data_IF_244688598437
#
_entry.id   IF_244688598437
#
_cell.length_a   1.000
_cell.length_b   1.000
_cell.length_c   1.000
_cell.angle_alpha   90.00
_cell.angle_beta   90.00
_cell.angle_gamma   90.00
#
_symmetry.space_group_name_H-M   'P 1'
#
loop_
_entity.id
_entity.type
_entity.pdbx_description
1 polymer ?
#
# COMPACT_ATOMS: atom_id res chain seq x y z
N UNK A 1 -8.96 4.57 -21.65
CA UNK A 1 -8.50 4.27 -20.35
C UNK A 1 -7.72 2.86 -20.13
N UNK A 2 -7.02 1.76 -21.04
CA UNK A 2 -6.74 0.95 -21.17
C UNK A 2 -5.32 1.02 -21.01
N UNK A 3 -4.28 1.77 -20.24
CA UNK A 3 -3.21 2.16 -19.78
C UNK A 3 -3.06 2.23 -18.25
N UNK A 4 -3.86 2.44 -17.81
CA UNK A 4 -3.47 2.74 -16.49
C UNK A 4 -4.01 1.58 -15.33
N UNK A 5 -4.23 0.55 -16.02
CA UNK A 5 -4.66 -0.74 -15.03
C UNK A 5 -3.07 -1.09 -14.92
N UNK A 6 -2.20 -0.85 -15.08
CA UNK A 6 -0.38 -1.07 -14.57
C UNK A 6 -0.51 -0.59 -12.77
N UNK A 7 -1.20 0.54 -12.88
CA UNK A 7 -1.19 1.34 -11.07
C UNK A 7 -1.60 0.34 -10.52
N UNK A 8 -3.08 -0.65 -10.56
CA UNK A 8 -3.53 -1.39 -9.79
C UNK A 8 -2.49 -2.80 -9.29
N UNK A 9 -1.03 -2.92 -9.80
CA UNK A 9 -0.54 -4.19 -10.15
C UNK A 9 0.10 -4.01 -8.32
N UNK A 10 0.84 -2.93 -8.03
CA UNK A 10 0.89 -2.87 -6.72
C UNK A 10 0.21 -3.50 -5.73
N UNK A 11 -0.72 -2.57 -5.22
CA UNK A 11 -1.82 -3.10 -5.02
C UNK A 11 -2.21 -4.85 -4.54
N UNK A 12 -2.23 -5.28 -6.04
CA UNK A 12 -2.49 -6.75 -6.12
C UNK A 12 -1.62 -7.52 -5.13
N UNK A 13 -0.23 -7.10 -5.82
CA UNK A 13 0.91 -7.78 -5.38
C UNK A 13 1.14 -7.62 -4.03
N UNK A 14 0.65 -6.56 -3.05
CA UNK A 14 0.16 -6.66 -1.69
C UNK A 14 -0.43 -6.90 -1.16
N UNK A 15 -1.29 -6.79 -1.92
CA UNK A 15 -2.86 -7.61 -1.21
C UNK A 15 -2.88 -9.21 -0.12
N UNK A 16 -2.34 -9.95 -0.99
CA UNK A 16 -1.89 -10.81 -0.11
C UNK A 16 -1.12 -11.01 1.36
N UNK A 17 -0.40 -9.77 1.05
CA UNK A 17 0.31 -9.71 2.43
C UNK A 17 -0.62 -9.34 3.86
N UNK A 18 -1.74 -8.91 3.68
CA UNK A 18 -2.96 -8.73 4.89
C UNK A 18 -3.03 -9.95 5.39
N UNK A 19 -3.36 -10.69 4.04
CA UNK A 19 -3.76 -12.20 4.74
C UNK A 19 -2.62 -13.44 5.64
N UNK A 20 -1.70 -13.12 5.06
CA UNK A 20 -0.28 -13.91 5.09
C UNK A 20 0.88 -13.45 6.38
N UNK A 21 1.00 -12.62 6.21
CA UNK A 21 2.13 -11.93 6.72
C UNK A 21 2.09 -11.37 7.86
N UNK A 22 1.33 -11.46 9.21
CA UNK A 22 1.06 -10.59 9.82
C UNK A 22 2.44 -10.61 10.81
N UNK A 23 2.80 -9.63 11.33
CA UNK A 23 3.81 -9.50 12.42
C UNK A 23 3.39 -10.20 13.84
N UNK A 24 3.55 -11.56 13.89
CA UNK A 24 2.83 -12.05 14.75
C UNK A 24 3.62 -12.44 16.01
N UNK A 25 3.91 -12.35 17.68
CA UNK A 25 4.15 -12.44 18.96
C UNK A 25 5.50 -12.64 18.75
N UNK A 26 6.36 -13.16 17.88
CA UNK A 26 8.03 -12.94 17.44
C UNK A 26 9.08 -11.99 16.52
N UNK A 27 7.95 -10.97 16.37
CA UNK A 27 8.47 -9.86 15.40
C UNK A 27 9.32 -8.84 16.06
N UNK A 28 9.99 -8.39 15.57
CA UNK A 28 10.70 -7.33 16.44
C UNK A 28 9.63 -6.04 16.40
N UNK A 29 9.27 -5.59 17.42
CA UNK A 29 8.25 -3.71 17.42
C UNK A 29 8.60 -3.47 16.09
N UNK A 30 9.61 -2.95 15.40
CA UNK A 30 10.11 -1.79 14.21
C UNK A 30 9.12 -2.63 13.10
N UNK A 31 9.13 -3.80 13.01
CA UNK A 31 8.64 -5.25 11.87
C UNK A 31 7.06 -4.87 12.05
N UNK A 32 6.46 -4.87 13.24
CA UNK A 32 5.05 -4.23 13.40
C UNK A 32 4.96 -3.28 13.03
N UNK A 33 5.31 -2.27 13.67
CA UNK A 33 5.35 -0.33 13.41
C UNK A 33 4.97 -0.40 11.66
N UNK A 34 6.56 -0.94 11.57
CA UNK A 34 6.21 -0.51 9.86
C UNK A 34 5.64 -1.39 9.01
N UNK A 35 4.78 -2.57 9.29
CA UNK A 35 3.80 -3.65 9.05
C UNK A 35 2.44 -2.63 9.06
N UNK A 36 2.14 -2.26 9.97
CA UNK A 36 1.07 -1.34 10.35
C UNK A 36 1.07 -0.06 9.49
N UNK A 37 2.14 0.94 9.54
CA UNK A 37 2.07 1.70 7.89
C UNK A 37 1.65 1.51 6.71
N UNK A 38 2.25 0.16 6.51
CA UNK A 38 1.58 -0.64 5.19
C UNK A 38 0.31 -0.55 4.80
N UNK A 39 -0.98 -0.53 5.89
CA UNK A 39 -2.04 -0.17 6.21
C UNK A 39 -2.38 1.31 5.39
N UNK A 40 -2.19 2.05 6.01
CA UNK A 40 -1.72 3.39 5.94
C UNK A 40 -1.66 3.89 4.33
N UNK A 41 -0.40 3.35 3.65
CA UNK A 41 0.61 3.53 2.40
C UNK A 41 -0.85 2.98 1.39
N UNK A 42 -1.10 1.79 1.69
CA UNK A 42 -1.75 1.14 0.74
C UNK A 42 -3.15 1.64 0.23
N UNK A 43 -4.29 1.89 1.44
CA UNK A 43 -5.04 2.57 1.42
C UNK A 43 -4.98 4.00 1.22
N UNK A 44 -3.93 4.69 1.52
CA UNK A 44 -4.22 6.14 0.52
C UNK A 44 -3.58 5.81 -1.02
N UNK A 45 -3.26 4.97 -1.38
CA UNK A 45 -2.85 4.61 -2.85
C UNK A 45 -4.08 4.17 -3.26
N UNK A 46 -4.79 3.29 -2.48
CA UNK A 46 -5.99 2.67 -3.06
C UNK A 46 -7.29 3.67 -3.50
N UNK A 47 -7.46 4.60 -2.62
CA UNK A 47 -8.13 5.52 -2.89
C UNK A 47 -7.64 6.77 -3.85
N UNK A 48 -6.50 6.86 -3.96
CA UNK A 48 -6.12 7.68 -4.75
C UNK A 48 -6.50 7.27 -6.30
N UNK A 49 -5.98 5.80 -6.71
CA UNK A 49 -6.59 5.27 -7.93
C UNK A 49 -8.12 4.83 -7.78
N UNK A 50 -9.01 5.45 -6.78
CA UNK A 50 -10.06 5.12 -7.05
C UNK A 50 -10.79 6.67 -7.34
N UNK A 51 -10.26 7.52 -6.87
CA UNK A 51 -10.86 8.90 -6.93
C UNK A 51 -10.21 9.10 -8.68
N UNK A 52 -9.21 8.70 -9.22
CA UNK A 52 -8.97 8.75 -10.61
C UNK A 52 -9.74 7.59 -11.35
N UNK A 53 -10.10 6.97 -11.45
CA UNK A 53 -11.11 6.05 -12.05
C UNK A 53 -12.48 6.38 -11.83
N UNK A 54 -12.79 7.30 -10.79
CA UNK A 54 -14.09 8.09 -10.51
C UNK A 54 -14.29 9.11 -11.68
N UNK A 55 -12.74 9.70 -11.49
CA UNK A 55 -12.92 11.20 -12.22
C UNK A 55 -12.54 10.75 -13.63
N UNK A 56 -12.28 9.78 -14.43
CA UNK A 56 -12.20 9.34 -15.72
C UNK A 56 -13.70 8.70 -16.16
N UNK A 57 -14.35 8.50 -15.06
CA UNK A 57 -15.87 8.41 -15.78
C UNK A 57 -16.71 9.55 -15.66
N UNK A 58 -16.46 10.77 -15.14
CA UNK A 58 -17.13 11.61 -14.77
C UNK A 58 -17.98 12.15 -14.17
N UNK A 59 -17.87 11.39 -13.20
CA UNK A 59 -18.29 11.25 -11.47
C UNK A 59 -18.39 13.05 -11.11
N UNK A 60 -19.41 13.07 -9.95
CA UNK A 60 -19.48 14.17 -9.59
C UNK A 60 -18.28 14.43 -8.41
N UNK A 61 -17.80 15.34 -7.52
CA UNK A 61 -17.09 15.90 -6.70
C UNK A 61 -17.47 14.71 -5.43
N UNK A 62 -18.71 14.96 -5.16
CA UNK A 62 -19.46 14.70 -3.27
C UNK A 62 -19.55 13.33 -3.78
N UNK A 63 -20.06 12.55 -5.26
CA UNK A 63 -20.26 11.18 -5.73
C UNK A 63 -18.53 10.10 -5.43
N UNK A 64 -17.76 10.90 -5.75
CA UNK A 64 -16.04 10.76 -5.44
C UNK A 64 -15.87 10.50 -4.38
N UNK A 65 -15.94 11.53 -3.69
CA UNK A 65 -15.68 11.21 -2.31
C UNK A 65 -16.74 10.08 -1.33
N UNK A 66 -17.88 10.01 -1.35
CA UNK A 66 -18.98 9.23 -0.96
C UNK A 66 -18.82 7.70 -1.12
N UNK A 67 -18.43 7.79 -2.86
CA UNK A 67 -18.06 6.31 -2.93
C UNK A 67 -16.56 5.91 -2.54
N UNK A 68 -15.77 6.76 -2.63
CA UNK A 68 -14.18 6.37 -2.18
C UNK A 68 -14.30 5.97 -1.17
N UNK A 69 -14.94 6.79 0.07
CA UNK A 69 -14.83 6.59 1.73
C UNK A 69 -15.82 5.10 2.00
N UNK A 70 -17.20 5.13 0.71
CA UNK A 70 -17.67 3.37 1.27
C UNK A 70 -16.90 2.20 0.57
N UNK A 71 -15.89 2.75 -0.56
CA UNK A 71 -15.28 1.49 -1.30
C UNK A 71 -13.82 1.31 -0.14
N UNK A 72 -13.53 2.14 0.65
CA UNK A 72 -12.18 1.78 1.66
C UNK A 72 -12.60 1.46 2.99
N UNK A 73 -13.54 1.87 3.58
CA UNK A 73 -14.48 1.13 4.33
C UNK A 73 -14.75 0.12 4.04
N UNK A 74 -15.79 -0.68 3.03
CA UNK A 74 -15.88 -1.94 2.62
C UNK A 74 -14.41 -2.92 2.86
N UNK A 75 -13.55 -2.32 1.43
CA UNK A 75 -12.15 -3.53 1.78
C UNK A 75 -11.67 -3.55 2.77
N UNK A 76 -11.43 -2.22 4.28
CA UNK A 76 -11.10 -2.70 5.16
C UNK A 76 -11.63 -3.59 6.51
N UNK A 77 -12.81 -3.15 6.43
CA UNK A 77 -13.77 -4.57 6.85
C UNK A 77 -13.71 -5.87 6.22
N UNK A 78 -13.84 -5.95 5.43
CA UNK A 78 -13.45 -7.63 4.54
C UNK A 78 -12.56 -7.88 4.65
N UNK A 79 -10.86 -7.15 4.77
CA UNK A 79 -9.42 -7.98 5.28
C UNK A 79 -9.97 -8.10 6.84
N UNK A 80 -10.68 -7.47 7.95
CA UNK A 80 -10.92 -8.15 9.16
C UNK A 80 -11.80 -9.04 9.34
N UNK A 81 -12.48 -8.95 8.69
CA UNK A 81 -13.56 -9.90 8.45
C UNK A 81 -12.68 -11.55 8.25
N UNK A 82 -11.92 -11.71 6.95
CA UNK A 82 -11.47 -12.59 6.34
C UNK A 82 -10.41 -13.09 7.73
N UNK A 83 -9.49 -12.16 7.94
CA UNK A 83 -8.87 -12.43 9.28
C UNK A 83 -9.17 -13.32 10.35
N UNK A 84 -10.44 -12.26 11.14
CA UNK A 84 -11.25 -13.33 11.88
C UNK A 84 -11.61 -14.92 11.22
N UNK A 85 -11.73 -14.91 10.41
CA UNK A 85 -12.38 -16.05 9.74
C UNK A 85 -10.77 -17.11 9.49
N UNK A 86 -9.92 -16.58 9.43
CA UNK A 86 -8.72 -17.15 8.54
C UNK A 86 -7.70 -17.61 9.63
N UNK A 87 -7.62 -17.07 10.52
CA UNK A 87 -6.06 -16.91 11.33
C UNK A 87 -6.60 -16.76 13.13
N UNK A 88 -7.97 -16.87 13.65
CA UNK A 88 -7.75 -16.50 15.21
C UNK A 88 -7.00 -15.12 15.07
N UNK A 89 -7.10 -13.96 14.40
CA UNK A 89 -6.85 -12.83 14.96
C UNK A 89 -8.00 -12.32 15.41
N UNK A 90 -7.65 -11.56 16.94
CA UNK A 90 -9.13 -10.86 17.51
C UNK A 90 -9.38 -9.61 15.96
N UNK A 91 -10.64 -8.93 15.77
CA UNK A 91 -10.68 -8.02 15.04
C UNK A 91 -9.90 -6.91 15.75
N UNK A 92 -9.74 -6.33 14.81
CA UNK A 92 -8.25 -4.62 15.26
C UNK A 92 -9.21 -3.52 14.88
N UNK A 93 -10.25 -2.42 15.90
CA UNK A 93 -10.68 -1.52 15.64
C UNK A 93 -9.79 -0.26 15.04
N UNK A 94 -8.38 -0.51 15.80
CA UNK A 94 -6.99 0.03 15.28
C UNK A 94 -6.41 0.00 13.73
N UNK A 95 -6.31 -0.88 13.20
CA UNK A 95 -5.90 -1.42 11.84
C UNK A 95 -7.35 -0.95 10.67
N UNK A 96 -8.11 -1.41 11.11
CA UNK A 96 -9.80 -0.81 10.75
C UNK A 96 -9.48 0.68 10.94
N UNK A 97 -8.85 1.93 11.75
CA UNK A 97 -8.90 2.95 11.66
C UNK A 97 -7.71 3.61 10.60
N UNK A 98 -6.71 2.85 10.85
CA UNK A 98 -5.15 2.92 9.83
C UNK A 98 -5.96 2.90 8.41
N UNK A 99 -6.44 1.99 7.77
CA UNK A 99 -7.27 1.72 6.89
C UNK A 99 -8.29 2.93 6.60
N UNK A 100 -8.76 3.14 6.76
CA UNK A 100 -9.89 4.43 6.47
C UNK A 100 -8.84 6.07 6.74
N UNK A 101 -8.04 5.87 7.60
CA UNK A 101 -7.30 7.39 7.66
C UNK A 101 -6.52 7.34 6.38
N UNK A 102 -5.53 6.40 5.52
CA UNK A 102 -5.09 6.53 4.41
C UNK A 102 -6.18 6.57 3.36
N UNK A 103 -7.04 6.46 3.27
CA UNK A 103 -8.43 6.71 2.68
C UNK A 103 -8.94 8.31 2.86
N UNK A 104 -9.11 8.76 3.44
CA UNK A 104 -9.76 9.53 4.22
C UNK A 104 -8.29 10.81 3.85
N UNK A 105 -7.04 10.96 4.26
CA UNK A 105 -5.93 11.64 3.89
C UNK A 105 -5.75 11.75 2.34
N UNK A 106 -5.98 11.07 2.34
CA UNK A 106 -5.94 11.45 0.07
C UNK A 106 -7.05 11.80 -0.78
N UNK A 107 -8.51 11.56 -0.15
CA UNK A 107 -9.45 11.95 -0.88
C UNK A 107 -9.28 13.61 -0.19
N UNK A 108 -9.44 13.66 1.08
CA UNK A 108 -9.06 15.24 1.45
C UNK A 108 -7.75 16.08 0.47
N UNK A 109 -6.69 15.41 0.48
CA UNK A 109 -6.09 16.39 -0.72
C UNK A 109 -6.30 16.33 -2.03
N UNK A 110 -7.49 15.74 -2.10
CA UNK A 110 -7.85 15.64 -3.93
C UNK A 110 -9.61 16.32 -4.10
N UNK A 111 -10.03 16.97 -2.94
CA UNK A 111 -10.83 17.55 -2.83
C UNK A 111 -10.57 19.27 -3.01
N UNK A 112 -9.05 19.31 -3.02
CA UNK A 112 -8.09 20.36 -2.90
C UNK A 112 -8.77 21.74 -3.79
N UNK A 113 -8.36 21.03 -5.16
CA UNK A 113 -8.87 22.11 -5.97
C UNK A 113 -10.29 22.25 -6.71
N UNK A 114 -11.31 21.99 -5.93
CA UNK A 114 -12.54 22.30 -6.32
C UNK A 114 -13.38 23.23 -5.07
N UNK A 115 -12.55 23.65 -4.01
CA UNK A 115 -13.09 24.22 -3.14
C UNK A 115 -12.51 25.68 -2.98
N UNK A 116 -13.10 26.58 -2.26
CA UNK A 116 -11.72 28.12 -1.63
C UNK A 116 -11.26 28.05 -1.07
N UNK A 117 -10.28 29.01 -1.24
CA UNK A 117 -8.49 28.66 -0.76
C UNK A 117 -8.61 28.46 0.89
N UNK A 118 -9.52 28.97 1.57
CA UNK A 118 -9.61 28.31 2.86
C UNK A 118 -10.20 27.03 3.17
N UNK A 119 -10.64 26.31 2.88
CA UNK A 119 -11.47 24.94 2.77
C UNK A 119 -10.43 24.18 2.00
N UNK A 120 -9.55 24.63 0.84
CA UNK A 120 -8.13 23.74 0.55
C UNK A 120 -6.92 23.70 0.98
N UNK A 121 -6.49 24.99 2.09
CA UNK A 121 -5.86 24.81 3.23
C UNK A 121 -6.34 23.98 4.52
N UNK A 122 -7.42 24.09 4.69
CA UNK A 122 -8.07 23.41 6.20
C UNK A 122 -7.77 21.86 5.87
N UNK A 123 -8.35 21.53 4.58
CA UNK A 123 -8.18 20.10 4.15
C UNK A 123 -7.26 19.33 4.54
N UNK A 124 -6.33 20.88 3.61
CA UNK A 124 -4.49 19.77 3.41
C UNK A 124 -3.78 19.95 4.84
N UNK A 125 -4.23 20.66 5.93
CA UNK A 125 -3.76 20.69 6.96
C UNK A 125 -4.10 19.59 7.70
N UNK A 126 -5.42 19.13 7.45
CA UNK A 126 -6.49 17.95 7.76
C UNK A 126 -5.77 16.98 7.79
N UNK A 127 -5.13 16.51 6.41
CA UNK A 127 -4.73 15.59 5.91
C UNK A 127 -3.32 15.46 6.03
N UNK A 128 -2.99 16.18 6.52
CA UNK A 128 -0.86 16.42 6.86
C UNK A 128 -0.96 15.78 8.66
N UNK A 129 -2.41 16.83 9.36
CA UNK A 129 -2.12 16.20 10.69
C UNK A 129 -2.91 14.69 10.70
N UNK A 130 -3.36 13.83 9.98
CA UNK A 130 -3.61 12.39 10.03
C UNK A 130 -2.38 11.57 9.16
N UNK A 131 -1.39 12.23 8.14
CA UNK A 131 -0.50 11.32 7.94
C UNK A 131 0.48 11.63 9.48
N UNK A 132 0.54 12.40 10.27
CA UNK A 132 1.68 12.92 11.11
C UNK A 132 1.05 11.79 12.50
N UNK A 133 0.26 12.03 12.50
CA UNK A 133 -0.58 10.85 13.61
C UNK A 133 0.01 9.50 13.14
N UNK A 134 -0.25 9.04 12.28
CA UNK A 134 -0.17 7.53 11.67
C UNK A 134 1.38 7.45 11.62
N UNK A 135 2.00 8.36 11.42
CA UNK A 135 3.70 8.09 11.65
C UNK A 135 3.75 8.41 13.17
N UNK A 136 3.85 8.67 14.36
CA UNK A 136 3.83 8.95 15.75
C UNK A 136 4.48 7.06 16.17
N UNK A 137 3.82 6.31 15.78
CA UNK A 137 4.35 4.83 16.15
C UNK A 137 5.69 4.60 15.61
N UNK A 138 6.56 5.28 14.70
CA UNK A 138 7.48 5.25 14.23
C UNK A 138 8.85 6.28 14.73
N UNK A 139 8.18 7.22 15.52
CA UNK A 139 9.12 8.24 16.25
C UNK A 139 9.50 7.39 17.03
N UNK A 140 8.73 6.16 18.28
CA UNK A 140 9.03 5.67 18.84
C UNK A 140 10.17 4.52 18.70
N UNK A 141 10.52 4.16 17.71
CA UNK A 141 11.22 3.49 16.81
C UNK A 141 12.89 4.35 16.86
N UNK A 142 12.87 5.74 16.67
CA UNK A 142 13.66 6.46 16.80
C UNK A 142 14.40 7.06 17.94
N UNK A 143 13.59 6.91 19.24
CA UNK A 143 13.79 7.16 20.49
C UNK A 143 14.18 5.90 21.41
N UNK A 144 13.80 4.87 21.04
CA UNK A 144 14.30 3.82 21.45
C UNK A 144 15.39 3.30 21.35
N UNK A 145 16.33 3.53 22.67
CA UNK A 145 17.69 3.10 22.23
C UNK A 145 17.52 1.63 21.94
N UNK A 146 18.56 1.11 21.49
CA UNK A 146 18.81 -0.17 20.36
C UNK A 146 19.57 -0.66 21.91
N UNK A 147 19.44 -0.54 23.34
CA UNK A 147 19.63 -1.13 24.44
C UNK A 147 18.50 -2.27 25.03
N UNK A 148 17.46 -2.07 24.25
CA UNK A 148 16.99 -3.68 24.35
C UNK A 148 17.64 -4.71 23.02
N UNK A 149 18.65 -4.94 24.10
CA UNK A 149 19.64 -6.38 23.43
C UNK A 149 18.95 -6.94 24.95
N UNK A 150 18.21 -8.12 24.81
CA UNK A 150 17.41 -9.13 24.59
C UNK A 150 18.74 -10.43 25.86
N UNK A 151 19.49 -9.61 26.11
CA UNK A 151 20.35 -10.31 26.95
C UNK A 151 19.63 -10.69 28.53
N UNK A 152 18.51 -10.40 28.82
CA UNK A 152 17.73 -11.07 29.79
C UNK A 152 17.46 -12.81 29.05
N UNK A 153 18.38 -13.86 29.02
CA UNK A 153 18.55 -14.94 29.40
C UNK A 153 18.14 -15.29 30.38
N UNK A 154 18.09 -14.28 31.42
CA UNK A 154 17.68 -14.83 32.97
C UNK A 154 15.89 -14.82 32.73
N UNK A 155 15.77 -16.10 32.67
CA UNK A 155 14.73 -16.79 33.05
C UNK A 155 14.74 -16.54 34.92
N UNK A 156 13.82 -15.40 35.42
CA UNK A 156 13.69 -15.26 36.47
C UNK A 156 12.95 -17.08 36.67
N UNK A 157 13.66 -17.87 37.23
CA UNK A 157 12.55 -18.73 38.11
C UNK A 157 12.64 -18.07 39.08
N UNK A 158 11.59 -18.12 39.40
CA UNK A 158 10.77 -18.07 40.90
C UNK A 158 11.01 -19.40 41.79
N UNK A 159 11.83 -20.01 42.35
CA UNK A 159 12.02 -20.92 42.96
C UNK A 159 13.40 -20.76 43.83
N UNK A 160 13.58 -21.52 45.04
CA UNK A 160 14.44 -21.42 45.53
C UNK A 160 15.31 -22.28 45.36
N UNK A 161 16.36 -21.44 45.04
CA UNK A 161 18.18 -22.16 44.84
C UNK A 161 18.53 -23.22 44.46
N UNK A 162 18.15 -24.21 43.57
CA UNK A 162 18.04 -25.27 43.13
C UNK A 162 18.87 -25.49 41.79
N UNK A 163 20.16 -24.95 42.16
CA UNK A 163 21.12 -25.24 41.15
C UNK A 163 21.28 -26.22 40.27
N UNK A 164 20.75 -26.82 39.21
CA UNK A 164 20.72 -28.26 38.77
C UNK A 164 22.05 -27.14 37.43
N UNK A 165 23.28 -28.45 37.55
CA UNK A 165 24.15 -28.41 36.79
C UNK A 165 23.74 -28.74 34.97
N UNK A 166 22.48 -28.19 34.38
CA UNK A 166 22.41 -28.64 33.02
C UNK A 166 23.67 -28.77 32.26
N UNK A 167 24.45 -30.00 32.23
CA UNK A 167 25.12 -30.57 31.20
C UNK A 167 24.39 -30.59 30.16
N UNK A 168 25.15 -29.66 28.87
CA UNK A 168 25.22 -30.03 27.60
C UNK A 168 24.26 -30.33 26.57
N UNK A 169 23.18 -29.72 26.06
CA UNK A 169 22.65 -30.04 24.47
C UNK A 169 22.32 -28.85 24.31
N UNK A 170 23.12 -28.57 23.32
CA UNK A 170 23.01 -27.47 22.05
C UNK A 170 21.37 -27.18 22.02
N UNK A 171 20.90 -25.97 21.46
CA UNK A 171 19.40 -25.76 21.10
C UNK A 171 19.46 -25.90 19.12
N UNK A 172 19.13 -27.16 18.52
CA UNK A 172 18.76 -26.75 17.57
C UNK A 172 18.39 -25.98 17.07
N UNK A 173 18.90 -25.44 16.00
CA UNK A 173 18.12 -24.45 15.04
C UNK A 173 17.48 -24.10 14.76
N UNK A 174 16.22 -22.85 15.12
CA UNK A 174 14.81 -22.94 14.37
C UNK A 174 15.08 -22.89 13.27
N UNK A 175 14.22 -23.99 12.73
CA UNK A 175 13.46 -23.98 11.04
C UNK A 175 12.89 -23.10 10.72
N UNK A 176 13.30 -21.86 11.07
CA UNK A 176 12.76 -21.05 10.44
C UNK A 176 12.31 -20.57 8.45
N UNK A 177 13.07 -21.58 8.08
CA UNK A 177 12.77 -21.82 6.23
C UNK A 177 11.70 -22.48 6.23
N UNK A 178 11.62 -23.68 6.35
CA UNK A 178 11.31 -24.62 5.98
C UNK A 178 9.55 -24.91 6.09
N UNK A 179 8.71 -23.39 6.48
CA UNK A 179 7.29 -23.61 6.03
C UNK A 179 6.44 -22.78 5.21
N UNK A 180 7.60 -22.30 4.39
CA UNK A 180 7.10 -21.64 3.04
C UNK A 180 6.76 -22.39 1.55
N UNK A 181 7.91 -23.55 1.86
CA UNK A 181 7.80 -24.36 0.58
C UNK A 181 6.92 -25.52 0.78
N UNK A 182 6.32 -26.07 1.94
CA UNK A 182 5.27 -27.02 2.43
C UNK A 182 3.88 -27.38 2.02
N UNK A 183 3.29 -26.14 1.85
CA UNK A 183 1.79 -25.95 1.93
C UNK A 183 1.40 -25.59 0.62
N UNK A 184 1.85 -25.72 -0.45
CA UNK A 184 1.74 -26.02 -2.05
C UNK A 184 1.86 -27.19 -2.50
N UNK A 185 2.89 -28.22 -1.99
CA UNK A 185 2.72 -29.62 -2.54
C UNK A 185 2.27 -30.97 -1.99
N UNK A 186 1.18 -30.09 -1.07
CA UNK A 186 0.17 -31.36 -0.79
C UNK A 186 -1.02 -31.72 -1.38
N UNK A 187 -1.28 -32.24 -2.75
CA UNK A 187 -2.22 -33.01 -3.02
C UNK A 187 -1.91 -33.12 -4.23
N UNK A 188 -0.63 -34.24 -4.35
CA UNK A 188 -0.26 -35.30 -5.53
C UNK A 188 0.55 -36.53 -4.89
N UNK A 189 -0.10 -36.89 -4.10
CA UNK A 189 0.83 -38.61 -4.16
C UNK A 189 -0.12 -39.77 -4.36
N UNK A 190 -0.58 -40.22 -5.32
CA UNK A 190 -0.93 -41.61 -5.48
C UNK A 190 -0.70 -42.57 -6.89
N UNK A 191 0.19 -42.68 -7.68
CA UNK A 191 0.68 -42.64 -8.72
C UNK A 191 1.20 -43.05 -9.15
N UNK A 192 1.97 -44.47 -8.62
CA UNK A 192 2.89 -45.20 -9.26
C UNK A 192 3.36 -45.33 -10.48
N UNK A 193 4.17 -44.88 -11.03
CA UNK A 193 4.72 -44.73 -12.79
C UNK A 193 6.39 -45.12 -12.55
N UNK A 194 6.33 -46.10 -13.53
CA UNK A 194 7.73 -47.04 -13.66
C UNK A 194 8.57 -46.44 -14.09
N UNK A 195 9.80 -46.18 -13.88
CA UNK A 195 11.28 -45.40 -14.42
C UNK A 195 11.28 -46.03 -15.94
N UNK A 196 11.70 -45.45 -16.50
CA UNK A 196 12.81 -45.82 -17.61
C UNK A 196 13.74 -44.55 -17.78
N UNK A 197 14.92 -45.32 -18.24
CA UNK A 197 16.26 -44.47 -18.39
C UNK A 197 16.93 -43.83 -19.96
N UNK A 198 16.87 -42.61 -19.85
CA UNK A 198 17.33 -42.29 -21.14
C UNK A 198 17.25 -41.20 -21.76
N UNK A 199 18.28 -39.91 -21.78
CA UNK A 199 18.23 -38.85 -22.55
C UNK A 199 18.74 -37.73 -21.94
N UNK A 200 19.83 -37.41 -22.45
CA UNK A 200 20.84 -36.43 -22.01
C UNK A 200 20.55 -35.33 -23.26
N UNK A 201 20.11 -34.13 -22.78
CA UNK A 201 20.20 -32.77 -24.16
C UNK A 201 20.57 -31.50 -23.28
N UNK A 202 21.36 -31.09 -23.91
CA UNK A 202 22.11 -29.72 -23.72
C UNK A 202 20.78 -29.07 -23.92
N UNK A 203 21.17 -27.67 -24.03
CA UNK A 203 20.92 -26.39 -24.57
C UNK A 203 21.10 -25.49 -24.27
N UNK A 204 22.32 -24.99 -25.07
CA UNK A 204 23.22 -23.77 -25.01
C UNK A 204 22.44 -22.34 -24.24
N UNK A 205 23.56 -21.68 -23.99
CA UNK A 205 23.06 -20.30 -23.40
C UNK A 205 23.40 -19.50 -24.92
N UNK A 206 22.08 -18.50 -24.63
CA UNK A 206 21.67 -17.47 -25.83
C UNK A 206 21.54 -16.24 -25.01
N UNK A 207 22.03 -15.03 -24.20
CA UNK A 207 21.69 -14.21 -23.86
C UNK A 207 22.49 -13.02 -25.00
N UNK A 208 21.16 -12.45 -25.56
CA UNK A 208 21.48 -11.27 -26.59
C UNK A 208 21.40 -9.92 -25.73
N UNK A 209 22.32 -9.07 -26.09
CA UNK A 209 23.18 -7.94 -25.50
C UNK A 209 21.83 -7.05 -26.01
N UNK A 210 21.28 -6.18 -24.96
CA UNK A 210 20.33 -5.30 -24.98
C UNK A 210 21.14 -3.38 -24.88
N UNK A 211 21.52 -3.44 -26.09
CA UNK A 211 21.59 -2.04 -26.61
C UNK A 211 21.12 -0.84 -26.32
N UNK A 212 20.84 -0.79 -24.70
CA UNK A 212 20.31 1.00 -24.18
C UNK A 212 21.27 2.36 -24.89
N UNK A 213 20.20 2.51 -26.54
CA UNK A 213 20.76 4.10 -27.01
C UNK A 213 19.82 5.12 -25.80
N UNK A 214 21.10 5.96 -25.36
CA UNK A 214 20.72 6.79 -24.51
C UNK A 214 20.66 8.60 -24.90
N UNK A 215 20.15 8.59 -26.06
CA UNK A 215 19.97 10.02 -26.76
C UNK A 215 18.73 10.49 -27.09
N UNK A 216 17.64 9.42 -26.27
CA UNK A 216 16.40 10.24 -26.59
C UNK A 216 15.41 11.18 -25.45
N UNK A 217 16.28 11.62 -24.60
CA UNK A 217 15.27 12.36 -23.67
C UNK A 217 15.99 13.54 -23.17
N UNK A 218 16.29 14.72 -24.11
CA UNK A 218 16.30 15.76 -23.64
C UNK A 218 16.01 16.56 -25.14
N UNK A 219 14.40 17.28 -24.38
CA UNK A 219 13.64 18.28 -25.21
C UNK A 219 12.39 18.07 -25.86
N UNK A 220 11.44 18.61 -24.95
CA UNK A 220 10.29 18.97 -24.86
C UNK A 220 9.80 19.67 -23.65
N UNK A 221 9.81 21.19 -23.83
CA UNK A 221 9.72 22.07 -23.35
C UNK A 221 8.47 22.03 -23.65
N UNK A 222 7.50 22.37 -22.45
CA UNK A 222 6.08 23.96 -22.70
C UNK A 222 5.98 24.56 -21.33
N UNK A 223 6.86 25.59 -21.40
CA UNK A 223 6.68 26.79 -20.48
C UNK A 223 5.48 27.29 -21.35
N UNK A 224 4.36 27.70 -20.70
CA UNK A 224 3.22 28.28 -21.01
C UNK A 224 4.07 29.97 -20.81
N UNK A 225 4.24 30.87 -21.61
CA UNK A 225 4.51 32.10 -21.59
C UNK A 225 3.18 32.69 -21.90
N UNK A 226 2.48 33.14 -21.12
CA UNK A 226 1.49 34.29 -21.16
C UNK A 226 1.95 35.61 -21.23
N UNK A 227 1.86 35.37 -22.94
CA UNK A 227 2.10 37.28 -23.81
C UNK A 227 1.61 37.77 -24.52
N UNK A 228 0.13 37.85 -25.32
CA UNK A 228 -0.86 37.87 -25.67
C UNK A 228 -1.61 38.74 -25.17
N UNK A 229 -1.68 40.09 -25.87
CA UNK A 229 -2.71 40.99 -25.35
C UNK A 229 -4.09 40.64 -25.88
N UNK A 230 -4.91 40.69 -24.51
CA UNK A 230 -6.20 40.81 -25.01
C UNK A 230 -6.82 41.53 -25.57
N UNK A 231 -6.79 41.12 -27.67
CA UNK A 231 -7.58 42.12 -28.37
C UNK A 231 -9.78 41.49 -27.96
N UNK A 232 -10.06 42.36 -26.76
CA UNK A 232 -11.36 42.57 -26.66
C UNK A 232 -12.14 42.90 -28.32
N UNK A 233 -12.19 41.94 -29.15
CA UNK A 233 -13.02 42.10 -29.78
C UNK A 233 -14.82 42.76 -29.53
N UNK A 234 -15.26 43.82 -29.13
CA UNK A 234 -16.62 44.08 -28.65
C UNK A 234 -17.41 43.47 -29.88
N UNK A 235 -18.29 42.92 -30.00
CA UNK A 235 -19.53 42.18 -30.48
C UNK A 235 -20.53 43.45 -30.25
N UNK A 236 -20.52 44.51 -30.93
CA UNK A 236 -21.50 45.35 -30.55
C UNK A 236 -22.91 44.27 -31.42
N UNK A 237 -24.44 44.31 -30.71
CA UNK A 237 -25.45 43.85 -31.18
C UNK A 237 -26.13 45.08 -32.56
N UNK A 238 -25.65 44.81 -33.26
CA UNK A 238 -26.41 45.62 -34.23
C UNK A 238 -28.15 45.74 -34.49
N UNK A 239 -28.47 46.48 -33.74
CA UNK A 239 -30.04 46.60 -33.34
C UNK A 239 -30.18 47.34 -35.07
N UNK A 240 -30.60 46.13 -35.96
CA UNK A 240 -31.46 46.72 -37.24
C UNK A 240 -32.55 47.07 -36.85
N UNK A 241 -33.13 48.19 -37.32
CA UNK A 241 -35.10 48.52 -36.28
C UNK A 241 -35.15 48.71 -37.83
N UNK A 242 -36.72 47.82 -37.37
CA UNK A 242 -37.63 47.18 -38.78
C UNK A 242 -38.80 48.60 -38.41
N UNK A 243 -38.10 49.40 -39.78
CA UNK A 243 -39.53 50.15 -39.89
C UNK A 243 -40.00 50.22 -41.07
N UNK A 244 -40.90 49.54 -41.32
CA UNK A 244 -42.13 49.55 -42.64
C UNK A 244 -43.31 49.35 -41.68
N UNK A 245 -43.73 50.30 -41.83
CA UNK A 245 -45.22 50.86 -42.64
C UNK A 245 -46.29 49.95 -42.47
#
# INVERSE_FOLDING_TARGET
MPRQWFLWLPLLLVSPSFFFGGAAHQSSRSLEEFWNLGHFAYFALFGYLLDRYWGSVRRSNPFRVIAGLSSVMAVGLSIEVIQLIMGGRSFSLLDLSRDLSGGVAILLLRIRPTVSRRWALLSGALAIGVVIVNCIPLTGFLVSPITQNDGHFFRQVDGPWLIEPTTGALPRTPRFFKAWGQQIVGSATGGKKKREPGGSLFFDDYSPPIRLSLDGLLLSRARLRFTEPLRISLVLPCRLGNSRR
#
